data_IF_146163516331
#
_entry.id   IF_146163516331
#
_cell.length_a   1.000
_cell.length_b   1.000
_cell.length_c   1.000
_cell.angle_alpha   90.00
_cell.angle_beta   90.00
_cell.angle_gamma   90.00
#
_symmetry.space_group_name_H-M   'P 1'
#
loop_
_entity.id
_entity.type
_entity.pdbx_description
1 polymer ?
#
# COMPACT_ATOMS: atom_id res chain seq x y z
N UNK A 1 -1.14 44.02 -6.75
CA UNK A 1 -1.58 43.18 -7.04
C UNK A 1 -0.39 41.98 -7.43
N UNK A 2 -0.50 41.43 -6.13
CA UNK A 2 0.07 39.96 -6.56
C UNK A 2 -0.22 38.66 -5.63
N UNK A 3 -1.21 38.28 -5.39
CA UNK A 3 -1.41 37.31 -4.84
C UNK A 3 -0.53 35.94 -4.44
N UNK A 4 0.27 35.71 -3.50
CA UNK A 4 1.56 34.35 -3.05
C UNK A 4 0.66 33.57 -3.70
N UNK A 5 0.79 32.92 -4.48
CA UNK A 5 0.23 31.39 -4.46
C UNK A 5 0.64 30.70 -3.24
N UNK A 6 -0.02 30.12 -2.55
CA UNK A 6 -0.47 29.46 -1.41
C UNK A 6 0.84 28.02 -1.65
N UNK A 7 1.98 27.56 -1.20
CA UNK A 7 2.52 26.25 -1.20
C UNK A 7 1.81 25.70 -0.44
N UNK A 8 0.40 24.67 -1.23
CA UNK A 8 0.06 23.54 -0.24
C UNK A 8 1.32 22.71 -0.04
N UNK A 9 1.56 22.94 1.36
CA UNK A 9 2.95 22.18 1.81
C UNK A 9 2.78 20.67 1.87
N UNK A 10 3.18 19.84 0.02
CA UNK A 10 2.98 18.76 0.58
C UNK A 10 4.10 18.70 1.16
N UNK A 11 5.00 18.25 2.23
CA UNK A 11 5.90 18.26 3.23
C UNK A 11 5.90 16.49 3.70
N UNK A 12 6.65 16.33 2.72
CA UNK A 12 6.77 14.98 2.70
C UNK A 12 7.15 14.25 4.35
N UNK A 13 6.26 13.11 4.79
CA UNK A 13 6.61 12.91 6.08
C UNK A 13 7.92 12.97 6.94
N UNK A 14 8.19 13.64 8.26
CA UNK A 14 9.71 13.50 8.05
C UNK A 14 10.26 11.80 8.30
N UNK A 15 11.44 11.76 7.92
CA UNK A 15 12.35 10.39 8.37
C UNK A 15 12.31 9.86 9.58
N UNK A 16 11.79 8.90 9.70
CA UNK A 16 11.66 8.27 11.26
C UNK A 16 10.31 7.79 11.71
N UNK A 17 9.34 8.47 10.94
CA UNK A 17 7.76 8.44 11.58
C UNK A 17 7.03 7.24 11.36
N UNK A 18 5.79 6.87 11.92
CA UNK A 18 4.83 6.36 11.64
C UNK A 18 4.65 5.77 10.07
N UNK A 19 4.35 6.68 9.33
CA UNK A 19 3.95 6.70 7.52
C UNK A 19 5.34 5.46 7.11
N UNK A 20 6.61 6.05 7.22
CA UNK A 20 7.73 5.80 6.77
C UNK A 20 8.03 4.02 7.21
N UNK A 21 7.77 3.89 8.13
CA UNK A 21 7.50 2.14 8.96
C UNK A 21 6.41 1.86 8.19
N UNK A 22 5.13 2.21 8.11
CA UNK A 22 3.98 2.11 7.60
C UNK A 22 4.27 1.31 6.20
N UNK A 23 4.89 2.12 5.55
CA UNK A 23 5.51 2.14 3.89
C UNK A 23 6.31 0.79 4.03
N UNK A 24 6.92 0.99 4.47
CA UNK A 24 8.67 0.66 4.38
C UNK A 24 7.46 -1.59 4.58
N UNK A 25 6.90 -1.23 5.52
CA UNK A 25 6.21 -2.54 5.85
C UNK A 25 5.05 -2.97 4.42
N UNK A 26 4.58 -1.98 3.96
CA UNK A 26 3.56 -2.24 2.58
C UNK A 26 4.51 -2.90 1.60
N UNK A 27 6.01 -2.43 1.25
CA UNK A 27 7.37 -2.81 0.37
C UNK A 27 7.09 -4.39 0.73
N UNK A 28 7.39 -4.85 2.01
CA UNK A 28 7.95 -5.82 2.26
C UNK A 28 6.50 -6.86 1.74
N UNK A 29 5.32 -6.55 2.10
CA UNK A 29 4.48 -7.04 2.22
C UNK A 29 4.09 -7.58 0.77
N UNK A 30 3.62 -6.44 -0.01
CA UNK A 30 4.10 -6.26 -1.30
C UNK A 30 4.67 -7.24 -2.20
N UNK A 31 6.01 -7.51 -2.04
CA UNK A 31 7.17 -8.69 -2.12
C UNK A 31 6.90 -9.72 -1.51
N UNK A 32 6.21 -9.88 -0.79
CA UNK A 32 5.76 -11.14 -0.15
C UNK A 32 4.43 -11.72 -0.84
N UNK A 33 3.72 -11.18 -1.10
CA UNK A 33 2.44 -11.32 -2.59
C UNK A 33 3.35 -11.61 -3.56
N UNK A 34 4.19 -11.15 -3.96
CA UNK A 34 4.57 -11.01 -5.41
C UNK A 34 5.55 -12.73 -5.39
N UNK A 35 6.35 -13.03 -4.30
CA UNK A 35 6.85 -14.14 -4.33
C UNK A 35 6.05 -15.33 -3.53
N UNK A 36 4.88 -14.75 -2.95
CA UNK A 36 3.99 -16.35 -3.08
C UNK A 36 3.11 -16.36 -4.59
N UNK A 37 2.82 -15.65 -5.18
CA UNK A 37 1.56 -15.88 -6.58
C UNK A 37 3.40 -16.60 -7.39
N UNK A 38 4.10 -16.07 -7.67
CA UNK A 38 4.99 -16.76 -8.14
C UNK A 38 5.43 -18.45 -7.90
N UNK A 39 5.24 -18.69 -6.46
CA UNK A 39 5.21 -20.55 -5.92
C UNK A 39 4.19 -20.89 -6.14
N UNK A 40 2.53 -19.98 -5.96
CA UNK A 40 1.52 -20.57 -6.12
C UNK A 40 1.58 -21.30 -7.34
N UNK A 41 1.36 -20.34 -8.60
CA UNK A 41 1.95 -20.10 -10.30
C UNK A 41 3.20 -21.66 -10.62
N UNK A 42 3.39 -21.35 -9.75
CA UNK A 42 4.73 -22.55 -9.74
C UNK A 42 4.44 -24.65 -8.93
N UNK A 43 3.47 -23.89 -8.57
CA UNK A 43 3.10 -25.43 -8.18
C UNK A 43 1.67 -25.60 -8.71
N UNK A 44 1.02 -25.39 -9.92
CA UNK A 44 -0.44 -25.66 -10.53
C UNK A 44 -1.72 -25.70 -9.61
N UNK A 45 -1.70 -25.39 -8.38
CA UNK A 45 -2.39 -25.78 -7.88
C UNK A 45 -3.70 -24.78 -7.85
N UNK A 46 -4.65 -24.80 -7.86
CA UNK A 46 -5.88 -24.02 -7.69
C UNK A 46 -6.11 -22.39 -8.00
N UNK A 47 -7.16 -22.07 -6.70
CA UNK A 47 -7.49 -21.05 -7.07
C UNK A 47 -6.43 -20.21 -5.91
N UNK A 48 -5.55 -19.19 -6.63
CA UNK A 48 -4.76 -18.33 -5.32
C UNK A 48 -5.96 -17.62 -4.37
N UNK A 49 -6.77 -17.31 -4.86
CA UNK A 49 -8.04 -16.45 -3.82
C UNK A 49 -8.08 -17.23 -2.19
N UNK A 50 -8.06 -18.85 -2.49
CA UNK A 50 -7.92 -19.52 -1.52
C UNK A 50 -6.83 -20.13 -0.33
N UNK A 51 -5.67 -19.56 -1.07
CA UNK A 51 -4.54 -19.53 -0.85
C UNK A 51 -4.41 -18.93 0.92
N UNK A 52 -4.04 -20.04 1.98
CA UNK A 52 -4.13 -19.34 3.38
C UNK A 52 -2.67 -18.09 3.50
N UNK A 53 -2.00 -18.34 2.61
CA UNK A 53 -0.74 -17.19 2.91
C UNK A 53 -1.28 -15.64 2.16
N UNK A 54 -2.29 -16.35 1.22
CA UNK A 54 -2.39 -15.09 0.22
C UNK A 54 -3.63 -14.28 0.93
N UNK A 55 -4.52 -14.92 1.56
CA UNK A 55 -5.25 -14.62 2.38
C UNK A 55 -4.78 -13.52 3.94
N UNK A 56 -3.54 -14.00 4.55
CA UNK A 56 -3.22 -13.58 5.62
C UNK A 56 -2.32 -12.18 5.12
N UNK A 57 -1.73 -12.23 4.14
CA UNK A 57 -1.33 -10.90 3.41
C UNK A 57 -1.99 -10.12 2.94
N UNK A 58 -3.24 -10.23 2.25
CA UNK A 58 -4.02 -9.16 2.01
C UNK A 58 -4.74 -8.56 3.11
N UNK A 59 -4.62 -9.56 4.68
CA UNK A 59 -5.08 -9.21 5.71
C UNK A 59 -4.14 -7.59 6.36
N UNK A 60 -2.86 -7.95 6.46
CA UNK A 60 -2.05 -7.15 7.00
C UNK A 60 -1.76 -6.08 5.87
N UNK A 61 -2.17 -6.18 4.44
CA UNK A 61 -2.18 -4.98 3.73
C UNK A 61 -3.34 -4.01 3.93
N UNK A 62 -4.17 -4.60 4.27
CA UNK A 62 -5.67 -3.74 4.63
C UNK A 62 -5.36 -2.93 5.79
N UNK A 63 -4.90 -3.95 7.30
CA UNK A 63 -4.75 -3.20 8.19
C UNK A 63 -3.79 -2.26 7.99
N UNK A 64 -2.57 -1.90 7.18
CA UNK A 64 -1.55 -0.89 7.17
C UNK A 64 -2.75 -0.02 6.35
N UNK A 65 -3.31 -0.17 5.20
CA UNK A 65 -4.23 0.86 4.78
C UNK A 65 -5.00 1.60 5.99
N UNK A 66 -6.22 0.68 6.52
CA UNK A 66 -6.62 1.24 7.69
C UNK A 66 -5.66 2.59 8.95
N UNK A 67 -4.32 2.59 9.27
CA UNK A 67 -3.40 2.83 9.22
C UNK A 67 -3.04 4.09 9.24
N UNK A 68 -2.46 4.03 7.61
CA UNK A 68 -1.81 5.21 6.73
C UNK A 68 -3.20 6.14 6.97
N UNK A 69 -4.26 5.63 6.83
CA UNK A 69 -5.25 6.79 6.80
C UNK A 69 -6.29 7.39 8.12
N UNK A 70 -5.72 6.26 9.41
CA UNK A 70 -5.77 6.69 10.61
C UNK A 70 -5.26 8.16 11.11
N UNK A 71 -3.27 8.27 9.88
CA UNK A 71 -2.24 9.25 10.47
C UNK A 71 -2.83 10.19 9.72
N UNK A 72 -2.76 10.10 8.54
CA UNK A 72 -2.41 11.61 7.59
C UNK A 72 -4.02 10.91 6.41
N UNK A 73 -4.85 10.72 6.66
CA UNK A 73 -6.04 10.12 5.81
C UNK A 73 -5.87 9.86 3.91
N UNK A 74 -6.20 10.51 3.26
CA UNK A 74 -6.11 10.13 1.62
C UNK A 74 -4.37 10.38 1.49
N UNK A 75 -3.77 11.56 1.52
CA UNK A 75 -3.00 12.10 1.37
C UNK A 75 -1.28 10.71 2.13
N UNK A 76 -1.60 10.88 3.11
CA UNK A 76 -0.40 9.46 3.60
C UNK A 76 -0.94 8.51 2.58
N UNK A 77 -1.73 8.22 2.38
CA UNK A 77 -1.87 6.99 1.47
C UNK A 77 -1.42 7.03 0.24
N UNK A 78 -1.99 8.31 -0.39
CA UNK A 78 -1.33 7.93 -2.34
C UNK A 78 0.41 8.11 -2.03
N UNK A 79 1.14 9.04 -0.65
CA UNK A 79 2.68 9.18 -0.83
C UNK A 79 2.97 7.46 -0.04
N UNK A 80 2.19 6.59 0.28
CA UNK A 80 3.09 5.44 0.63
C UNK A 80 3.14 4.75 -0.72
N UNK A 81 1.60 4.86 -1.06
CA UNK A 81 1.11 4.06 -2.77
C UNK A 81 2.36 4.30 -3.30
N UNK A 82 2.63 6.09 -3.69
CA UNK A 82 3.93 6.45 -5.17
C UNK A 82 4.92 6.11 -4.61
N UNK A 83 5.32 5.52 -3.59
CA UNK A 83 6.60 5.13 -2.64
C UNK A 83 7.10 3.77 -3.22
N UNK A 84 5.87 2.91 -2.71
CA UNK A 84 5.56 0.89 -3.27
C UNK A 84 5.68 1.18 -4.28
N UNK A 85 4.73 1.84 -5.68
CA UNK A 85 4.77 1.67 -7.35
C UNK A 85 6.30 1.75 -7.23
N UNK A 86 6.85 3.07 -7.24
CA UNK A 86 8.46 3.46 -7.54
C UNK A 86 9.23 2.21 -6.98
N UNK A 87 9.09 1.70 -5.56
CA UNK A 87 10.33 0.44 -4.88
C UNK A 87 9.96 -0.92 -5.88
N UNK A 88 8.71 -1.23 -6.31
CA UNK A 88 8.10 -2.93 -6.79
C UNK A 88 7.37 -2.63 -7.96
N UNK A 89 7.49 -1.65 -8.70
CA UNK A 89 6.63 -1.34 -10.04
C UNK A 89 5.56 -1.70 -9.81
N UNK A 90 5.07 -2.11 -11.56
CA UNK A 90 3.52 -2.09 -11.22
C UNK A 90 2.83 -3.35 -10.79
N UNK A 91 3.32 -4.25 -10.58
CA UNK A 91 2.92 -5.59 -9.65
C UNK A 91 2.25 -5.09 -8.16
N UNK A 92 3.58 -3.95 -7.65
CA UNK A 92 3.34 -3.33 -6.75
C UNK A 92 1.53 -2.44 -6.52
N UNK A 93 1.28 -1.50 -7.67
CA UNK A 93 0.69 -1.02 -7.61
C UNK A 93 -1.16 -2.00 -7.58
N UNK A 94 -0.84 -3.16 -8.02
CA UNK A 94 -2.31 -4.06 -8.05
C UNK A 94 -2.40 -4.28 -6.82
N UNK A 95 -1.03 -4.17 -6.21
CA UNK A 95 -1.48 -5.05 -4.78
C UNK A 95 -1.58 -4.00 -3.68
N UNK A 96 -1.63 -2.96 -4.05
CA UNK A 96 -1.74 -1.85 -3.38
C UNK A 96 -3.23 -1.71 -3.06
N UNK A 97 -4.26 -2.19 -4.04
CA UNK A 97 -5.72 -2.42 -4.00
C UNK A 97 -6.46 -2.95 -3.09
N UNK A 98 -5.25 -3.87 -1.82
CA UNK A 98 -6.46 -4.43 -0.57
C UNK A 98 -5.74 -3.11 0.44
N UNK A 99 -4.72 -2.16 0.28
CA UNK A 99 -4.54 -1.38 0.93
C UNK A 99 -5.98 -0.34 1.05
N UNK A 100 -6.10 0.25 -0.23
CA UNK A 100 -7.22 1.12 -0.13
C UNK A 100 -8.63 -0.09 -0.01
N UNK A 101 -8.51 -1.40 -0.03
CA UNK A 101 -9.75 -1.93 0.44
C UNK A 101 -10.20 -1.73 1.93
N UNK A 102 -9.03 -1.73 2.76
CA UNK A 102 -8.75 -1.69 4.24
C UNK A 102 -9.85 -0.26 4.87
N UNK A 103 -9.79 0.35 3.65
CA UNK A 103 -10.09 1.73 3.98
C UNK A 103 -11.84 2.18 3.54
N UNK A 104 -12.04 1.11 2.67
CA UNK A 104 -13.44 1.04 2.36
C UNK A 104 -13.88 2.03 0.94
N UNK A 105 -12.78 3.19 0.79
CA UNK A 105 -13.03 4.00 0.01
C UNK A 105 -13.15 4.04 -1.39
N UNK A 106 -13.39 3.32 -2.13
CA UNK A 106 -13.71 2.96 -3.62
C UNK A 106 -14.86 3.78 -4.38
N UNK A 107 -15.69 3.97 -3.75
CA UNK A 107 -17.04 4.69 -4.03
C UNK A 107 -17.74 5.56 -3.53
N UNK A 108 -17.12 6.41 -3.12
CA UNK A 108 -17.30 7.93 -3.05
C UNK A 108 -17.70 9.11 -4.55
#
# INVERSE_FOLDING_TARGET
MNQEVSQIGGGYPPKGTEHERLTAELIKLTRAVSANRERFEASGRGSIHDDPTEMRLKGEIQAIGERLDGIGGWGAMITACDEVEDTVGFMGGVVLNYAWDGIGRWAA
#
